data_IF_754339265701
#
_entry.id   IF_754339265701
#
_cell.length_a   1.000
_cell.length_b   1.000
_cell.length_c   1.000
_cell.angle_alpha   90.00
_cell.angle_beta   90.00
_cell.angle_gamma   90.00
#
_symmetry.space_group_name_H-M   'P 1'
#
loop_
_entity.id
_entity.type
_entity.pdbx_description
1 polymer ?
#
# COMPACT_ATOMS: atom_id res chain seq x y z
N UNK A 1 -39.11 -32.48 13.41
CA UNK A 1 -38.90 -30.69 13.24
C UNK A 1 -37.11 -31.51 12.22
N UNK A 2 -37.30 -31.14 11.28
CA UNK A 2 -35.51 -30.81 10.80
C UNK A 2 -34.96 -29.62 10.74
N UNK A 3 -34.61 -29.66 12.16
CA UNK A 3 -33.10 -28.60 11.85
C UNK A 3 -32.34 -28.46 10.65
N UNK A 4 -32.55 -27.78 9.87
CA UNK A 4 -31.74 -26.78 8.65
C UNK A 4 -30.47 -26.04 9.64
N UNK A 5 -29.66 -27.24 9.53
CA UNK A 5 -28.12 -26.55 10.16
C UNK A 5 -28.02 -25.51 9.21
N UNK A 6 -27.74 -24.53 9.59
CA UNK A 6 -27.42 -23.52 8.65
C UNK A 6 -25.58 -23.73 8.78
N UNK A 7 -25.36 -23.72 7.32
CA UNK A 7 -23.82 -24.29 7.27
C UNK A 7 -23.55 -22.41 7.31
N UNK A 8 -23.03 -22.03 8.24
CA UNK A 8 -22.29 -20.81 8.67
C UNK A 8 -20.55 -20.97 7.87
N UNK A 9 -20.68 -20.29 6.75
CA UNK A 9 -19.72 -20.12 6.07
C UNK A 9 -18.54 -18.67 7.24
N UNK A 10 -17.38 -19.53 7.51
CA UNK A 10 -17.14 -18.17 7.77
C UNK A 10 -16.13 -17.37 6.95
N UNK A 11 -16.15 -15.79 7.65
CA UNK A 11 -15.72 -15.02 7.28
C UNK A 11 -14.39 -14.32 7.88
N UNK A 12 -13.54 -14.33 6.81
CA UNK A 12 -12.04 -13.51 7.81
C UNK A 12 -11.91 -12.18 6.62
N UNK A 13 -11.68 -10.72 8.14
CA UNK A 13 -11.52 -9.78 7.80
C UNK A 13 -9.96 -9.23 7.99
N UNK A 14 -9.64 -9.15 7.34
CA UNK A 14 -7.90 -9.04 7.17
C UNK A 14 -7.43 -7.74 7.19
N UNK A 15 -6.47 -7.38 7.65
CA UNK A 15 -6.23 -5.71 7.89
C UNK A 15 -4.64 -5.66 7.03
N UNK A 16 -4.04 -4.96 7.34
CA UNK A 16 -2.02 -4.48 7.20
C UNK A 16 -1.36 -5.18 8.29
N UNK A 17 -2.04 -6.19 9.03
CA UNK A 17 -1.12 -6.92 10.62
C UNK A 17 -1.24 -8.51 9.77
N UNK A 18 -2.09 -8.80 8.63
CA UNK A 18 -1.84 -10.17 8.41
C UNK A 18 -0.49 -10.18 7.55
N UNK A 19 -0.74 -9.04 6.84
CA UNK A 19 0.80 -9.34 5.83
C UNK A 19 1.89 -8.94 6.57
N UNK A 20 1.77 -8.59 7.79
CA UNK A 20 3.18 -8.24 8.60
C UNK A 20 3.85 -9.34 9.12
N UNK A 21 3.57 -10.26 8.89
CA UNK A 21 4.32 -11.80 9.41
C UNK A 21 5.33 -11.66 8.08
N UNK A 22 4.58 -11.35 6.84
CA UNK A 22 5.65 -11.69 5.43
C UNK A 22 6.23 -10.22 5.27
N UNK A 23 6.70 -9.56 6.09
CA UNK A 23 7.37 -8.14 5.87
C UNK A 23 6.70 -6.91 5.64
N UNK A 24 5.29 -7.36 5.11
CA UNK A 24 4.99 -5.76 4.81
C UNK A 24 5.11 -4.70 6.04
N UNK A 25 5.00 -3.72 5.42
CA UNK A 25 4.87 -2.33 6.95
C UNK A 25 4.14 -2.08 6.76
N UNK A 26 3.23 -1.32 8.66
CA UNK A 26 2.57 -1.35 9.11
C UNK A 26 2.26 0.31 8.09
N UNK A 27 1.06 1.19 8.52
CA UNK A 27 0.87 2.74 7.97
C UNK A 27 1.82 3.50 9.11
N UNK A 28 2.16 3.37 9.85
CA UNK A 28 2.84 3.92 10.60
C UNK A 28 4.48 3.90 10.07
N UNK A 29 4.96 2.83 9.73
CA UNK A 29 5.83 2.30 9.75
C UNK A 29 6.48 2.10 8.21
N UNK A 30 5.22 2.71 7.58
CA UNK A 30 5.44 2.47 6.10
C UNK A 30 6.57 3.47 4.97
N UNK A 31 6.44 4.83 5.44
CA UNK A 31 7.16 5.78 5.04
C UNK A 31 8.43 5.86 5.33
N UNK A 32 8.67 5.11 6.69
CA UNK A 32 9.97 5.19 7.28
C UNK A 32 10.90 3.61 6.34
N UNK A 33 10.01 2.83 6.17
CA UNK A 33 10.07 1.68 5.43
C UNK A 33 10.74 2.09 4.10
N UNK A 34 9.95 3.06 3.65
CA UNK A 34 10.22 3.48 2.50
C UNK A 34 11.57 4.40 1.54
N UNK A 35 11.65 4.87 2.50
CA UNK A 35 13.01 5.52 3.00
C UNK A 35 14.03 4.91 2.81
N UNK A 36 14.39 3.93 3.83
CA UNK A 36 15.46 3.34 4.35
C UNK A 36 15.32 2.18 2.90
N UNK A 37 14.21 1.76 2.14
CA UNK A 37 14.61 1.23 0.54
C UNK A 37 14.90 1.98 -0.19
N UNK A 38 15.13 3.07 -0.29
CA UNK A 38 15.59 4.00 -1.51
C UNK A 38 16.96 4.02 -1.15
N UNK A 39 17.42 4.34 -0.59
CA UNK A 39 18.92 4.20 0.02
C UNK A 39 19.55 3.01 0.67
N UNK A 40 18.86 1.83 0.50
CA UNK A 40 19.43 0.38 0.68
C UNK A 40 20.03 0.44 -0.63
N UNK A 41 21.38 -0.68 -0.50
CA UNK A 41 22.10 -1.31 -1.86
C UNK A 41 21.15 -2.52 -2.13
N UNK A 42 20.18 -2.81 -1.23
CA UNK A 42 19.33 -3.77 -2.11
C UNK A 42 18.46 -2.98 -2.64
N UNK A 43 17.74 -1.96 -2.39
CA UNK A 43 17.30 -1.21 -4.00
C UNK A 43 18.14 -1.29 -5.21
N UNK A 44 19.06 -1.12 -4.93
CA UNK A 44 19.85 -2.07 -6.62
C UNK A 44 19.82 -2.77 -7.21
N UNK A 45 19.49 -4.07 -6.23
CA UNK A 45 19.35 -5.24 -6.74
C UNK A 45 18.18 -5.69 -7.20
N UNK A 46 16.93 -5.18 -6.35
CA UNK A 46 15.44 -5.14 -6.73
C UNK A 46 14.91 -5.44 -8.16
N UNK A 47 15.60 -3.75 -9.13
CA UNK A 47 15.38 -3.12 -10.45
C UNK A 47 16.20 -3.86 -11.20
N UNK A 48 15.80 -4.46 -12.28
CA UNK A 48 16.80 -4.77 -13.51
C UNK A 48 17.49 -3.88 -14.58
N UNK A 49 16.73 -2.48 -13.80
CA UNK A 49 17.03 -1.83 -15.39
C UNK A 49 17.32 -0.53 -14.21
N UNK A 50 18.55 0.41 -14.50
CA UNK A 50 19.01 1.38 -14.11
C UNK A 50 18.11 2.70 -14.45
N UNK A 51 17.58 2.70 -15.89
CA UNK A 51 16.15 3.23 -15.40
C UNK A 51 15.25 3.64 -14.88
N UNK A 52 14.82 2.75 -14.73
CA UNK A 52 13.76 2.65 -13.32
C UNK A 52 13.47 2.58 -12.12
N UNK A 53 15.04 2.54 -11.70
CA UNK A 53 15.59 3.05 -10.37
C UNK A 53 15.86 4.46 -10.30
N UNK A 54 16.36 5.02 -11.54
CA UNK A 54 15.77 6.56 -11.44
C UNK A 54 14.82 7.33 -11.23
N UNK A 55 14.49 6.50 -11.79
CA UNK A 55 12.62 7.18 -12.26
C UNK A 55 11.96 6.97 -10.92
N UNK A 56 12.30 5.53 -10.24
CA UNK A 56 11.53 5.59 -9.09
C UNK A 56 11.95 6.39 -7.52
N UNK A 57 13.62 6.69 -7.84
CA UNK A 57 14.06 7.78 -7.02
C UNK A 57 13.46 9.05 -6.57
N UNK A 58 13.14 9.54 -8.09
CA UNK A 58 12.80 10.99 -8.74
C UNK A 58 11.09 10.83 -8.07
N UNK A 59 10.36 9.44 -8.06
CA UNK A 59 9.26 9.68 -7.78
C UNK A 59 9.26 9.26 -6.45
N UNK A 60 10.21 8.79 -5.20
CA UNK A 60 10.05 8.68 -4.26
C UNK A 60 10.65 10.55 -3.49
N UNK A 61 11.47 10.94 -4.40
CA UNK A 61 11.90 11.93 -4.05
C UNK A 61 10.58 13.43 -3.86
N UNK A 62 9.62 13.19 -4.92
CA UNK A 62 8.21 14.28 -4.86
C UNK A 62 7.97 14.09 -3.48
N UNK A 63 7.49 12.73 -3.48
CA UNK A 63 6.70 12.25 -1.96
C UNK A 63 7.35 12.83 -0.67
N UNK A 64 8.71 12.54 -0.67
CA UNK A 64 9.16 13.00 0.49
C UNK A 64 9.79 14.86 0.29
N UNK A 65 9.58 15.21 -0.56
CA UNK A 65 10.01 16.99 -0.38
C UNK A 65 8.24 17.38 -0.22
N UNK A 66 7.22 16.68 -0.62
CA UNK A 66 6.07 17.18 -0.40
C UNK A 66 5.58 17.10 1.38
N UNK A 67 6.29 16.28 2.17
CA UNK A 67 5.53 15.66 3.30
C UNK A 67 7.02 16.97 3.77
N UNK A 68 8.00 17.30 3.60
CA UNK A 68 8.76 18.43 3.98
C UNK A 68 8.26 19.46 4.47
N UNK A 69 7.29 19.93 3.15
CA UNK A 69 6.86 21.11 2.99
C UNK A 69 5.54 21.22 3.72
N UNK A 70 5.07 20.42 3.91
CA UNK A 70 4.16 20.28 4.89
C UNK A 70 4.27 20.26 6.27
N UNK A 71 5.62 19.81 6.55
CA UNK A 71 6.17 20.00 7.92
C UNK A 71 6.04 21.65 8.05
N UNK A 72 6.91 22.23 7.25
CA UNK A 72 7.26 23.56 7.42
C UNK A 72 6.21 24.42 7.32
N UNK A 73 4.58 24.02 6.82
CA UNK A 73 3.48 25.06 6.56
C UNK A 73 3.02 25.37 8.43
N UNK A 74 3.34 24.95 9.17
CA UNK A 74 3.06 24.83 10.58
C UNK A 74 1.42 24.46 10.88
N UNK A 75 0.40 24.46 9.82
CA UNK A 75 -0.65 24.07 9.45
C UNK A 75 -1.06 22.66 10.59
N UNK A 76 -0.17 22.02 10.16
CA UNK A 76 -0.63 20.31 10.34
C UNK A 76 0.19 19.82 11.73
N UNK A 77 0.45 20.87 12.69
CA UNK A 77 1.24 20.31 13.75
C UNK A 77 -0.06 19.60 15.06
N UNK A 78 0.72 18.67 15.08
CA UNK A 78 -0.12 17.70 15.99
C UNK A 78 -0.88 16.33 14.43
N UNK A 79 -0.95 16.93 13.72
CA UNK A 79 -1.05 15.88 12.71
C UNK A 79 0.01 14.78 12.10
N UNK A 80 -0.30 13.72 12.60
CA UNK A 80 0.94 12.59 12.25
C UNK A 80 1.11 12.09 10.63
N UNK A 81 1.82 13.26 10.20
CA UNK A 81 2.36 12.94 8.64
C UNK A 81 3.37 12.25 8.15
N UNK A 82 3.92 11.45 9.22
CA UNK A 82 4.83 10.40 9.29
C UNK A 82 3.83 8.95 8.74
N UNK A 83 2.23 9.05 9.08
CA UNK A 83 1.25 7.87 8.94
C UNK A 83 0.88 8.04 7.32
N UNK A 84 1.10 7.20 6.07
CA UNK A 84 0.98 7.10 4.95
C UNK A 84 0.11 7.53 4.24
N UNK A 85 -1.50 6.90 4.95
CA UNK A 85 -2.70 7.39 4.99
C UNK A 85 -2.89 8.54 5.45
N UNK A 86 -2.91 9.47 6.23
CA UNK A 86 -2.81 11.05 6.76
C UNK A 86 -2.47 11.09 5.55
N UNK A 87 -0.87 11.25 5.54
CA UNK A 87 -0.27 11.91 4.37
C UNK A 87 -0.98 12.43 3.02
N UNK A 88 -1.29 11.00 2.53
CA UNK A 88 -1.75 11.14 1.09
C UNK A 88 -3.58 11.20 0.99
N UNK A 89 -3.99 11.62 2.76
CA UNK A 89 -6.00 11.98 2.73
C UNK A 89 -5.28 13.75 2.20
N UNK A 90 -4.25 13.94 2.96
CA UNK A 90 -3.95 15.42 2.75
C UNK A 90 -3.31 16.13 1.55
N UNK A 91 -2.80 15.39 0.61
CA UNK A 91 -2.27 15.20 -0.29
C UNK A 91 -3.92 15.52 -1.83
N UNK A 92 -4.60 14.43 -1.47
CA UNK A 92 -5.98 13.92 -2.25
C UNK A 92 -6.91 15.32 -1.97
N UNK A 93 -6.91 15.96 -0.80
CA UNK A 93 -7.35 17.06 -0.50
C UNK A 93 -7.30 18.57 -0.95
N UNK A 94 -5.85 18.55 -0.97
CA UNK A 94 -4.87 19.40 -1.78
C UNK A 94 -5.24 19.52 -3.33
N UNK A 95 -5.57 18.30 -3.85
CA UNK A 95 -5.22 18.37 -5.08
C UNK A 95 -6.59 18.48 -5.87
N UNK A 96 -7.59 18.14 -5.20
CA UNK A 96 -8.76 17.90 -5.70
C UNK A 96 -9.51 19.73 -5.33
N UNK A 97 -8.72 20.60 -4.16
CA UNK A 97 -9.02 22.58 -3.97
C UNK A 97 -8.68 22.31 -4.95
N UNK A 98 -7.43 22.00 -5.21
CA UNK A 98 -6.41 23.10 -6.48
C UNK A 98 -7.24 22.75 -7.90
N UNK A 99 -7.80 21.48 -8.05
CA UNK A 99 -8.30 21.38 -9.52
C UNK A 99 -10.01 22.15 -9.43
N UNK A 100 -10.43 22.14 -8.16
CA UNK A 100 -11.60 22.93 -8.03
C UNK A 100 -11.67 24.71 -8.10
N UNK A 101 -10.23 24.96 -8.13
CA UNK A 101 -10.01 26.50 -8.39
C UNK A 101 -9.98 27.00 -7.24
N UNK A 102 -9.72 26.32 -5.56
CA UNK A 102 -10.07 26.76 -4.72
C UNK A 102 -8.39 27.58 -3.81
N UNK A 103 -8.14 28.56 -3.83
CA UNK A 103 -6.86 29.25 -3.15
C UNK A 103 -6.60 27.93 -2.25
N UNK A 104 -5.41 27.09 -2.04
CA UNK A 104 -5.11 26.65 -0.53
C UNK A 104 -4.55 27.37 -0.15
N UNK A 105 -3.25 28.41 -1.06
CA UNK A 105 -2.50 29.09 -0.29
C UNK A 105 -1.71 30.18 -1.34
N UNK A 106 -1.43 31.41 -0.96
CA UNK A 106 -0.78 31.85 -1.85
C UNK A 106 0.58 31.96 -1.55
N UNK A 107 1.23 31.64 0.18
CA UNK A 107 2.32 31.79 0.41
C UNK A 107 3.26 29.99 0.00
N UNK A 108 2.41 29.04 -0.34
CA UNK A 108 2.81 27.64 -0.89
C UNK A 108 2.37 27.36 -2.00
N UNK A 109 3.19 27.72 -3.77
CA UNK A 109 2.67 27.85 -4.56
C UNK A 109 2.51 25.91 -5.16
N UNK A 110 3.57 25.16 -4.51
CA UNK A 110 3.48 23.87 -4.32
C UNK A 110 2.36 23.34 -3.98
N UNK A 111 1.56 23.83 -2.84
CA UNK A 111 0.30 23.07 -2.80
C UNK A 111 -1.18 23.72 -3.27
N UNK A 112 -0.51 24.82 -4.75
CA UNK A 112 -1.65 25.60 -5.53
C UNK A 112 -1.73 24.67 -7.12
N UNK A 113 -0.54 24.28 -7.56
CA UNK A 113 -0.22 23.74 -8.83
C UNK A 113 -1.30 22.58 -8.56
N UNK A 114 -2.31 22.45 -8.99
CA UNK A 114 -2.98 21.29 -9.65
C UNK A 114 -2.46 19.73 -10.42
N UNK A 115 -1.42 20.13 -11.30
CA UNK A 115 -0.27 19.19 -12.26
C UNK A 115 0.62 18.89 -11.59
N UNK A 116 1.15 19.61 -11.01
CA UNK A 116 2.42 19.47 -9.89
C UNK A 116 1.31 18.14 -8.51
N UNK A 117 0.78 18.26 -8.19
CA UNK A 117 -0.13 17.40 -7.48
C UNK A 117 -0.46 16.39 -7.71
N UNK A 118 -1.00 16.19 -9.06
CA UNK A 118 -0.81 15.02 -9.75
C UNK A 118 0.23 14.15 -9.92
N UNK A 119 1.35 14.63 -10.20
CA UNK A 119 2.62 14.49 -10.14
C UNK A 119 3.38 13.68 -9.38
N UNK A 120 2.67 14.01 -7.97
CA UNK A 120 3.40 13.63 -6.78
C UNK A 120 2.43 12.15 -6.39
N UNK A 121 0.76 12.95 -6.53
CA UNK A 121 -0.07 11.54 -6.50
C UNK A 121 0.27 10.68 -7.29
N UNK A 122 0.78 10.11 -8.32
CA UNK A 122 1.11 9.30 -9.06
C UNK A 122 2.18 8.45 -8.82
N UNK A 123 3.41 9.43 -8.17
CA UNK A 123 4.44 9.23 -7.49
C UNK A 123 4.46 8.45 -6.36
N UNK A 124 2.97 9.07 -5.21
CA UNK A 124 3.29 8.32 -4.43
C UNK A 124 2.04 6.86 -4.54
N UNK A 125 1.68 6.73 -5.43
CA UNK A 125 1.29 5.24 -5.87
C UNK A 125 2.36 4.06 -5.89
N UNK A 126 3.33 4.70 -6.64
CA UNK A 126 4.23 4.64 -7.21
C UNK A 126 5.58 3.84 -5.83
N UNK A 127 5.50 5.05 -4.97
CA UNK A 127 6.02 4.53 -3.88
C UNK A 127 5.74 3.45 -2.61
N UNK A 128 4.20 3.22 -2.79
CA UNK A 128 3.44 2.27 -1.77
C UNK A 128 3.81 0.75 -2.80
N UNK A 129 3.52 0.89 -4.24
CA UNK A 129 3.89 -0.37 -5.18
C UNK A 129 5.15 -0.67 -5.11
N UNK A 130 6.31 0.52 -4.83
CA UNK A 130 7.44 -0.57 -4.70
C UNK A 130 7.94 -0.68 -3.06
N UNK A 131 7.59 -0.01 -2.80
CA UNK A 131 7.64 -0.67 -1.18
C UNK A 131 7.35 -1.68 -0.82
N UNK A 132 6.01 -2.29 -0.81
CA UNK A 132 5.17 -3.32 -0.96
C UNK A 132 6.01 -4.37 -1.28
N UNK A 133 6.38 -4.49 -2.70
CA UNK A 133 7.14 -5.45 -3.55
C UNK A 133 8.57 -6.05 -3.23
N UNK A 134 8.95 -4.75 -2.35
CA UNK A 134 10.69 -5.15 -1.81
C UNK A 134 10.42 -5.44 -0.50
N UNK A 135 9.61 -5.29 0.56
CA UNK A 135 8.96 -5.80 2.03
C UNK A 135 8.63 -6.71 1.91
N UNK A 136 7.83 -7.36 0.86
CA UNK A 136 6.95 -8.54 0.88
C UNK A 136 8.01 -9.86 0.78
N UNK A 137 8.60 -10.37 1.59
CA UNK A 137 9.17 -12.04 1.42
C UNK A 137 8.04 -13.21 1.53
N UNK A 138 7.97 -13.57 -0.24
CA UNK A 138 7.10 -14.31 -0.72
C UNK A 138 7.56 -15.68 -0.52
N UNK A 139 8.83 -15.85 0.04
CA UNK A 139 9.77 -17.42 0.33
C UNK A 139 10.19 -17.31 1.47
N UNK A 140 9.21 -17.00 2.45
CA UNK A 140 8.91 -16.71 3.87
C UNK A 140 8.47 -17.82 4.72
N UNK A 141 8.79 -18.33 5.39
CA UNK A 141 8.09 -19.33 6.19
C UNK A 141 6.48 -18.90 7.06
N UNK A 142 6.40 -17.71 7.25
CA UNK A 142 5.37 -17.09 7.34
C UNK A 142 4.12 -17.06 6.12
N UNK A 143 4.89 -17.15 5.07
CA UNK A 143 4.13 -16.92 3.86
C UNK A 143 3.83 -18.20 3.38
N UNK A 144 3.91 -19.54 3.87
CA UNK A 144 4.05 -20.58 3.42
C UNK A 144 2.93 -21.08 4.78
N UNK A 145 3.06 -20.47 5.66
CA UNK A 145 1.69 -20.81 6.54
C UNK A 145 0.91 -20.07 6.35
N UNK A 146 0.72 -19.01 5.68
CA UNK A 146 -0.66 -18.22 5.15
C UNK A 146 -1.16 -19.20 3.73
N UNK A 147 -0.48 -19.57 3.19
CA UNK A 147 -1.08 -20.46 2.11
C UNK A 147 -2.04 -21.87 2.75
N UNK A 148 -1.19 -22.27 3.60
CA UNK A 148 -1.49 -23.79 4.56
C UNK A 148 -2.94 -22.83 5.07
N UNK A 149 -2.65 -22.18 5.79
CA UNK A 149 -3.76 -21.38 6.06
C UNK A 149 -5.23 -21.20 5.72
N UNK A 150 -5.15 -20.66 4.43
CA UNK A 150 -5.90 -20.57 3.28
C UNK A 150 -6.60 -21.63 3.07
N UNK A 151 -5.45 -22.94 2.56
CA UNK A 151 -6.05 -23.83 1.93
C UNK A 151 -7.37 -24.91 2.94
N UNK A 152 -6.57 -24.40 3.89
CA UNK A 152 -7.60 -25.39 5.38
C UNK A 152 -9.05 -24.89 5.32
N UNK A 153 -8.93 -23.65 4.85
CA UNK A 153 -10.68 -22.75 4.90
C UNK A 153 -11.04 -23.00 3.85
N UNK A 154 -11.23 -23.62 2.75
CA UNK A 154 -11.79 -24.12 1.25
C UNK A 154 -13.33 -23.24 1.32
N UNK A 155 -13.69 -23.39 2.42
CA UNK A 155 -15.27 -23.17 2.60
C UNK A 155 -15.36 -21.40 3.19
N UNK A 156 -14.35 -20.50 3.72
CA UNK A 156 -14.24 -19.52 4.21
C UNK A 156 -14.44 -18.21 2.94
N UNK A 157 -15.31 -16.98 3.60
CA UNK A 157 -14.87 -16.01 2.54
C UNK A 157 -13.56 -15.22 3.56
N UNK A 158 -12.88 -14.30 2.57
CA UNK A 158 -11.75 -12.84 2.84
C UNK A 158 -11.92 -12.31 2.36
N UNK A 159 -11.77 -11.12 3.61
CA UNK A 159 -12.08 -9.36 2.69
C UNK A 159 -10.80 -8.92 3.24
N UNK A 160 -10.37 -8.46 2.69
CA UNK A 160 -8.82 -7.38 2.60
C UNK A 160 -8.95 -6.11 2.21
N UNK A 161 -8.20 -5.30 3.31
CA UNK A 161 -8.22 -4.01 3.20
C UNK A 161 -6.87 -3.63 2.85
N UNK A 162 -6.05 -4.49 2.49
CA UNK A 162 -4.71 -4.05 2.27
C UNK A 162 -4.57 -3.77 1.08
N UNK A 163 -3.19 -2.79 1.31
CA UNK A 163 -2.49 -2.11 -0.77
C UNK A 163 -1.72 -3.49 -1.10
N UNK A 164 -1.74 -4.87 -0.65
CA UNK A 164 -1.52 -5.31 -1.16
C UNK A 164 -1.69 -6.84 -1.54
N UNK A 165 -1.30 -7.92 -2.50
CA UNK A 165 -1.63 -8.77 -3.17
C UNK A 165 -1.02 -9.89 -2.39
N UNK A 166 -1.03 -10.20 -1.51
CA UNK A 166 -0.39 -11.03 -0.67
C UNK A 166 -1.36 -12.59 -0.55
N UNK A 167 -2.52 -12.16 -0.46
CA UNK A 167 -3.68 -12.91 0.41
C UNK A 167 -4.04 -13.62 -1.19
N UNK A 168 -4.40 -12.59 -2.40
CA UNK A 168 -4.69 -12.92 -3.60
C UNK A 168 -3.98 -13.94 -3.77
N UNK A 169 -2.74 -13.93 -3.80
CA UNK A 169 -1.41 -14.73 -4.17
C UNK A 169 -1.34 -16.07 -3.26
N UNK A 170 -1.54 -15.88 -1.95
CA UNK A 170 -1.80 -16.72 -1.43
C UNK A 170 -2.87 -17.45 -1.56
N UNK A 171 -3.89 -17.65 -1.93
CA UNK A 171 -5.19 -18.19 -2.48
C UNK A 171 -5.09 -18.46 -3.37
N UNK A 172 -4.21 -18.04 -4.78
CA UNK A 172 -4.05 -18.48 -6.15
C UNK A 172 -3.16 -19.90 -6.02
N UNK A 173 -2.39 -19.71 -5.71
CA UNK A 173 -1.32 -20.77 -5.19
C UNK A 173 -1.81 -22.42 -4.23
N UNK A 174 -2.72 -21.74 -3.17
CA UNK A 174 -3.54 -22.88 -2.85
C UNK A 174 -5.03 -23.44 -3.21
N UNK A 175 -5.20 -22.69 -4.44
CA UNK A 175 -6.02 -23.29 -5.32
C UNK A 175 -5.22 -24.58 -6.21
N UNK A 176 -3.95 -24.69 -6.17
CA UNK A 176 -3.10 -25.25 -7.32
C UNK A 176 -3.62 -25.31 -8.45
N UNK A 177 -3.15 -26.89 -9.17
CA UNK A 177 -4.10 -27.12 -10.41
C UNK A 177 -5.45 -27.11 -10.88
N UNK A 178 -6.19 -27.13 -9.34
CA UNK A 178 -7.62 -26.68 -9.23
C UNK A 178 -8.62 -25.98 -10.09
N UNK A 179 -7.39 -24.86 -10.71
CA UNK A 179 -8.00 -23.71 -11.46
C UNK A 179 -8.62 -22.54 -10.43
N UNK A 180 -8.08 -21.32 -11.05
CA UNK A 180 -8.41 -20.18 -10.52
C UNK A 180 -9.61 -19.97 -10.38
N UNK A 181 -10.71 -20.93 -10.52
CA UNK A 181 -12.30 -20.47 -10.85
C UNK A 181 -13.02 -20.55 -9.77
N UNK A 182 -12.35 -20.58 -8.64
CA UNK A 182 -13.37 -20.92 -7.47
C UNK A 182 -12.81 -19.53 -6.68
N UNK A 183 -12.22 -18.85 -7.05
CA UNK A 183 -12.13 -17.36 -6.36
C UNK A 183 -12.26 -16.22 -7.02
N UNK A 184 -13.66 -15.37 -6.48
CA UNK A 184 -13.56 -14.17 -7.40
C UNK A 184 -13.28 -13.07 -6.25
N UNK A 185 -12.22 -12.02 -7.34
CA UNK A 185 -11.27 -11.41 -6.51
C UNK A 185 -12.46 -9.98 -7.19
N UNK A 186 -13.29 -9.06 -6.57
CA UNK A 186 -14.35 -8.09 -6.98
C UNK A 186 -13.34 -7.17 -6.50
N UNK A 187 -13.02 -5.96 -7.18
CA UNK A 187 -12.00 -4.74 -6.69
C UNK A 187 -13.00 -3.52 -7.06
#
# INVERSE_FOLDING_TARGET
MNHRQLDFKPVFVLGAGASKAIGAPLVNDFLLRARELVYSPDFERTLEQDFMREKLRVQFEHVFTYQSDLYKTRRFLGIDLDNVETLFSILDMNWQAAKSGIPIRPDFPLLSDAKLLDTIRESFFSLIIATLKASIDRQSFQHDLLIRGLAANENAAFITFNYDTAIEEALQLSAGERGTDRYFVDY
#
